data_IF_611481445763
#
_entry.id   IF_611481445763
#
_cell.length_a   1.000
_cell.length_b   1.000
_cell.length_c   1.000
_cell.angle_alpha   90.00
_cell.angle_beta   90.00
_cell.angle_gamma   90.00
#
_symmetry.space_group_name_H-M   'P 1'
#
loop_
_entity.id
_entity.type
_entity.pdbx_description
1 polymer ?
#
# COMPACT_ATOMS: atom_id res chain seq x y z
N UNK A 1 29.56 38.11 -22.85
CA UNK A 1 27.81 37.99 -22.43
C UNK A 1 28.06 35.49 -23.30
N UNK A 2 28.91 35.54 -23.90
CA UNK A 2 29.07 34.33 -24.62
C UNK A 2 29.44 33.35 -24.01
N UNK A 3 30.25 33.71 -22.75
CA UNK A 3 30.68 32.25 -21.94
C UNK A 3 29.90 31.83 -20.98
N UNK A 4 28.68 32.49 -20.57
CA UNK A 4 27.97 32.34 -19.90
C UNK A 4 26.98 31.66 -20.68
N UNK A 5 26.26 31.76 -21.56
CA UNK A 5 25.14 31.06 -22.18
C UNK A 5 26.10 29.89 -22.75
N UNK A 6 27.34 29.70 -23.37
CA UNK A 6 27.97 28.32 -23.94
C UNK A 6 27.61 27.51 -22.34
N UNK A 7 27.91 27.99 -21.19
CA UNK A 7 27.79 27.34 -20.13
C UNK A 7 26.52 27.02 -19.38
N UNK A 8 25.66 27.35 -19.53
CA UNK A 8 24.09 27.20 -19.55
C UNK A 8 23.66 26.68 -20.06
N UNK A 9 23.56 26.26 -21.32
CA UNK A 9 23.48 25.10 -22.96
C UNK A 9 24.48 23.89 -22.32
N UNK A 10 25.36 23.76 -21.58
CA UNK A 10 26.54 22.39 -21.66
C UNK A 10 25.41 22.20 -20.04
N UNK A 11 24.73 22.61 -19.17
CA UNK A 11 24.23 21.90 -18.25
C UNK A 11 23.00 21.58 -18.34
N UNK A 12 22.18 22.26 -19.24
CA UNK A 12 20.52 22.25 -19.16
C UNK A 12 20.59 20.63 -19.38
N UNK A 13 21.24 19.85 -20.79
CA UNK A 13 20.57 18.32 -20.30
C UNK A 13 21.03 17.30 -18.91
N UNK A 14 21.90 17.88 -17.98
CA UNK A 14 21.92 17.17 -17.21
C UNK A 14 20.99 17.41 -16.13
N UNK A 15 20.49 18.93 -15.93
CA UNK A 15 19.07 19.34 -15.01
C UNK A 15 18.05 18.42 -15.16
N UNK A 16 17.55 18.89 -16.58
CA UNK A 16 16.65 17.93 -17.13
C UNK A 16 16.75 16.57 -17.23
N UNK A 17 17.83 15.67 -17.33
CA UNK A 17 18.12 14.44 -16.82
C UNK A 17 17.81 14.06 -15.46
N UNK A 18 18.43 15.05 -14.35
CA UNK A 18 18.06 14.68 -13.18
C UNK A 18 16.15 14.74 -13.13
N UNK A 19 15.60 15.95 -13.41
CA UNK A 19 14.25 16.49 -13.46
C UNK A 19 13.42 14.94 -13.96
N UNK A 20 13.61 14.80 -15.23
CA UNK A 20 12.99 13.14 -15.53
C UNK A 20 13.17 12.02 -14.54
N UNK A 21 14.97 12.15 -14.09
CA UNK A 21 14.90 10.37 -13.42
C UNK A 21 14.33 10.79 -12.11
N UNK A 22 14.04 12.16 -11.54
CA UNK A 22 13.26 12.18 -10.35
C UNK A 22 11.88 11.70 -10.53
N UNK A 23 11.68 12.50 -11.59
CA UNK A 23 9.87 12.04 -11.61
C UNK A 23 9.58 10.89 -12.28
N UNK A 24 10.47 9.82 -13.02
CA UNK A 24 10.50 8.61 -13.07
C UNK A 24 10.03 7.89 -11.68
N UNK A 25 11.49 8.07 -10.92
CA UNK A 25 11.45 7.42 -9.34
C UNK A 25 10.43 7.32 -9.04
N UNK A 26 9.76 8.62 -8.55
CA UNK A 26 7.94 9.31 -8.10
C UNK A 26 6.74 8.63 -8.58
N UNK A 27 7.08 8.29 -9.95
CA UNK A 27 6.12 7.97 -10.09
C UNK A 27 5.78 6.37 -10.22
N UNK A 28 6.87 5.63 -10.96
CA UNK A 28 6.98 4.25 -10.88
C UNK A 28 7.47 3.49 -9.79
N UNK A 29 8.47 4.04 -8.78
CA UNK A 29 8.93 2.82 -7.89
C UNK A 29 8.66 3.83 -6.53
N UNK A 30 8.28 4.98 -5.94
CA UNK A 30 7.88 5.74 -4.74
C UNK A 30 7.17 6.99 -4.84
N UNK A 31 6.90 6.91 -3.44
CA UNK A 31 5.65 8.37 -3.25
C UNK A 31 5.33 8.29 -2.04
N UNK A 32 4.65 9.80 -1.40
CA UNK A 32 4.60 9.89 -0.56
C UNK A 32 2.78 9.43 0.17
N UNK A 33 2.39 8.69 0.88
CA UNK A 33 1.02 8.65 1.50
C UNK A 33 0.28 9.26 2.67
N UNK A 34 -0.18 10.17 2.76
CA UNK A 34 -1.20 10.32 4.08
C UNK A 34 -1.94 9.63 4.52
N UNK A 35 -2.42 9.13 5.66
CA UNK A 35 -2.73 8.25 6.32
C UNK A 35 -4.16 9.03 7.32
N UNK A 36 -5.51 9.66 6.38
CA UNK A 36 -6.26 10.25 7.38
C UNK A 36 -7.26 9.20 7.94
N UNK A 37 -7.31 8.47 7.85
CA UNK A 37 -8.31 7.06 8.68
C UNK A 37 -8.10 6.48 9.40
N UNK A 38 -8.44 6.30 10.72
CA UNK A 38 -8.40 5.31 11.70
C UNK A 38 -8.83 4.27 11.82
N UNK A 39 -8.95 3.30 10.33
CA UNK A 39 -9.79 2.01 9.98
C UNK A 39 -8.20 1.10 10.49
N UNK A 40 -7.02 1.86 10.52
CA UNK A 40 -5.49 0.68 10.59
C UNK A 40 -5.43 0.75 11.67
N UNK A 41 -5.47 2.02 12.67
CA UNK A 41 -5.52 1.67 13.83
C UNK A 41 -5.64 0.19 14.88
N UNK A 42 -3.86 -0.44 15.54
CA UNK A 42 -2.97 1.07 16.13
C UNK A 42 -1.81 1.00 15.22
N UNK A 43 -1.85 -0.17 14.10
CA UNK A 43 -0.66 0.17 12.99
C UNK A 43 -0.13 1.11 12.21
N UNK A 44 -1.03 1.99 12.08
CA UNK A 44 -0.91 3.28 11.55
C UNK A 44 -1.74 4.16 11.71
N UNK A 45 -1.68 5.23 12.33
CA UNK A 45 -2.67 6.01 12.78
C UNK A 45 -3.12 7.31 12.13
N UNK A 46 -4.13 7.71 12.33
CA UNK A 46 -4.30 9.45 11.58
C UNK A 46 -3.29 10.27 11.82
N UNK A 47 -3.14 11.04 10.52
CA UNK A 47 -1.87 11.67 10.37
C UNK A 47 -0.44 11.16 9.77
N UNK A 48 -0.15 9.59 9.93
CA UNK A 48 0.96 9.21 9.26
C UNK A 48 1.43 9.68 8.18
N UNK A 49 2.93 9.77 7.98
CA UNK A 49 3.15 10.09 6.60
C UNK A 49 3.77 8.50 6.48
N UNK A 50 3.59 7.88 5.20
CA UNK A 50 4.29 7.05 4.86
C UNK A 50 4.77 6.72 3.28
N UNK A 51 5.80 6.42 3.25
CA UNK A 51 6.14 5.69 2.06
C UNK A 51 5.30 4.81 1.48
N UNK A 52 5.11 4.90 -0.13
CA UNK A 52 4.14 4.43 -0.60
C UNK A 52 5.26 3.57 -1.65
N UNK A 53 4.89 2.36 -2.78
CA UNK A 53 5.69 2.02 -3.77
C UNK A 53 4.57 1.38 -4.35
N UNK A 54 4.36 2.05 -5.56
CA UNK A 54 3.22 1.18 -6.59
C UNK A 54 4.06 -0.26 -7.24
N UNK A 55 5.27 -0.26 -7.73
CA UNK A 55 5.64 -1.28 -7.97
C UNK A 55 5.78 -2.58 -8.16
N UNK A 56 5.74 -2.94 -6.12
CA UNK A 56 5.01 -4.23 -5.57
C UNK A 56 3.99 -4.30 -6.22
N UNK A 57 2.83 -3.57 -6.71
CA UNK A 57 1.08 -4.17 -7.63
C UNK A 57 1.50 -4.39 -8.55
N UNK A 58 2.44 -3.24 -9.35
CA UNK A 58 2.39 -3.24 -10.49
C UNK A 58 3.31 -4.42 -11.44
N UNK A 59 4.27 -5.53 -10.24
CA UNK A 59 4.62 -6.79 -10.58
C UNK A 59 4.27 -7.74 -9.86
N UNK A 60 3.29 -7.72 -9.46
CA UNK A 60 1.90 -8.26 -8.56
C UNK A 60 3.09 -8.94 -7.26
N UNK A 61 4.20 -8.74 -6.95
CA UNK A 61 4.81 -8.93 -5.43
C UNK A 61 4.33 -8.60 -4.42
N UNK A 62 2.95 -8.46 -4.33
CA UNK A 62 2.36 -8.58 -2.75
C UNK A 62 2.17 -9.73 -1.99
N UNK A 63 2.40 -9.62 -0.72
CA UNK A 63 2.20 -11.10 -0.17
C UNK A 63 1.12 -10.53 1.08
N UNK A 64 0.39 -11.73 1.65
CA UNK A 64 -0.48 -11.32 3.22
C UNK A 64 0.18 -10.36 4.10
N UNK A 65 -0.56 -9.94 4.96
CA UNK A 65 0.17 -8.84 5.49
C UNK A 65 0.15 -7.60 5.27
N UNK A 66 0.92 -7.32 3.72
CA UNK A 66 1.29 -6.10 3.27
C UNK A 66 -0.15 -4.96 3.71
N UNK A 67 0.35 -3.60 3.72
CA UNK A 67 -0.59 -2.26 3.67
C UNK A 67 -0.60 -1.98 2.66
N UNK A 68 -1.94 -1.67 1.90
CA UNK A 68 -2.17 -1.19 0.74
C UNK A 68 -3.07 -0.27 1.10
N UNK A 69 -2.79 0.88 -0.39
CA UNK A 69 -3.72 1.87 -0.41
C UNK A 69 -4.61 0.88 -1.96
N UNK A 70 -5.94 0.87 -1.81
CA UNK A 70 -6.58 0.69 -3.07
C UNK A 70 -7.91 1.91 -2.94
N UNK A 71 -8.37 2.25 -4.32
CA UNK A 71 -9.55 3.00 -4.15
C UNK A 71 -10.81 2.15 -4.27
N UNK A 72 -11.70 3.03 -2.89
CA UNK A 72 -12.82 2.38 -2.85
C UNK A 72 -13.77 2.07 -3.74
N UNK A 73 -14.33 0.54 -3.58
CA UNK A 73 -15.33 0.27 -4.23
C UNK A 73 -16.34 1.15 -4.54
N UNK A 74 -17.16 1.92 -3.14
CA UNK A 74 -18.09 2.35 -3.33
C UNK A 74 -18.22 3.60 -3.60
N UNK A 75 -17.00 4.59 -3.72
CA UNK A 75 -16.66 5.98 -4.23
C UNK A 75 -15.32 5.52 -4.67
N UNK A 76 -15.23 5.78 -6.14
CA UNK A 76 -13.86 5.84 -6.94
C UNK A 76 -12.96 6.70 -6.81
N UNK A 77 -13.49 7.99 -6.21
CA UNK A 77 -12.50 9.08 -5.71
C UNK A 77 -11.72 9.02 -4.54
N UNK A 78 -12.36 8.12 -3.69
CA UNK A 78 -11.97 7.76 -2.42
C UNK A 78 -10.39 6.66 -2.36
N UNK A 79 -9.46 6.93 -1.83
CA UNK A 79 -8.53 6.28 -1.52
C UNK A 79 -8.11 5.60 -0.39
N UNK A 80 -8.87 4.26 0.15
CA UNK A 80 -8.61 3.54 1.42
C UNK A 80 -7.46 2.95 1.46
N UNK A 81 -6.89 2.90 3.21
CA UNK A 81 -5.54 1.93 3.29
C UNK A 81 -6.39 1.22 4.14
N UNK A 82 -5.71 -0.14 3.44
CA UNK A 82 -6.15 -1.38 4.20
C UNK A 82 -5.23 -2.26 4.12
N UNK A 83 -4.92 -3.53 5.16
CA UNK A 83 -4.69 -4.68 4.79
C UNK A 83 -4.55 -5.82 4.58
N UNK A 84 -3.55 -6.69 2.95
CA UNK A 84 -3.96 -7.23 2.56
C UNK A 84 -4.14 -8.63 3.13
N UNK A 85 -5.26 -9.53 3.41
CA UNK A 85 -5.48 -10.68 3.87
C UNK A 85 -5.78 -11.91 3.27
N UNK A 86 -5.93 -11.61 2.25
CA UNK A 86 -5.57 -12.89 1.47
C UNK A 86 -5.95 -13.01 -0.37
N UNK A 87 -5.71 -13.34 -0.65
CA UNK A 87 -5.58 -13.64 -2.19
C UNK A 87 -6.01 -14.60 -2.83
N UNK A 88 -6.23 -14.20 -4.73
CA UNK A 88 -6.90 -15.46 -5.15
C UNK A 88 -6.26 -16.63 -4.54
N UNK A 89 -7.59 -17.45 -4.53
CA UNK A 89 -7.53 -19.16 -4.27
C UNK A 89 -7.33 -19.52 -2.62
N UNK A 90 -7.69 -18.00 -2.04
CA UNK A 90 -7.80 -18.60 -0.66
C UNK A 90 -9.36 -18.67 -0.60
N UNK A 91 -9.58 -18.94 0.89
CA UNK A 91 -10.82 -18.70 1.61
C UNK A 91 -10.28 -18.10 3.06
N UNK A 92 -11.37 -17.08 3.22
CA UNK A 92 -11.08 -16.36 4.40
C UNK A 92 -12.29 -16.49 4.79
N UNK A 93 -12.19 -16.65 6.55
CA UNK A 93 -13.55 -16.54 7.01
C UNK A 93 -13.87 -14.70 7.22
N UNK A 94 -15.29 -14.80 7.16
CA UNK A 94 -15.87 -13.37 7.34
C UNK A 94 -16.64 -13.31 8.46
N UNK A 95 -15.56 -12.68 9.57
CA UNK A 95 -15.94 -12.70 10.94
C UNK A 95 -17.32 -11.83 11.04
N UNK A 96 -17.59 -11.33 10.25
CA UNK A 96 -19.51 -10.27 10.19
C UNK A 96 -20.52 -11.05 10.46
N UNK A 97 -20.43 -11.78 8.97
CA UNK A 97 -21.18 -12.80 8.71
C UNK A 97 -21.20 -13.95 8.82
N UNK A 98 -19.81 -14.66 9.29
CA UNK A 98 -19.80 -15.76 10.15
C UNK A 98 -20.33 -16.98 9.35
N UNK A 99 -19.50 -16.96 7.80
CA UNK A 99 -19.00 -17.94 6.92
C UNK A 99 -17.60 -17.65 6.52
N UNK A 100 -17.14 -18.84 5.56
CA UNK A 100 -16.09 -18.47 4.56
C UNK A 100 -16.74 -17.98 3.32
N UNK A 101 -15.30 -16.90 3.16
CA UNK A 101 -15.78 -16.24 1.48
C UNK A 101 -14.74 -16.96 0.66
N UNK A 102 -14.71 -17.49 -0.61
CA UNK A 102 -13.56 -17.72 -1.79
C UNK A 102 -13.00 -16.46 -2.35
N UNK A 103 -12.16 -16.18 -2.10
CA UNK A 103 -11.52 -15.23 -3.42
C UNK A 103 -11.07 -16.10 -4.41
N UNK A 104 -12.12 -15.37 -5.40
CA UNK A 104 -12.05 -15.72 -7.21
C UNK A 104 -10.82 -15.07 -7.55
N UNK A 105 -10.71 -15.41 -8.72
CA UNK A 105 -8.92 -14.96 -9.92
C UNK A 105 -9.19 -13.86 -9.57
N UNK A 106 -8.31 -12.92 -9.65
CA UNK A 106 -7.80 -11.94 -9.87
C UNK A 106 -8.80 -10.80 -8.78
N UNK A 107 -8.97 -11.37 -7.29
CA UNK A 107 -9.66 -10.73 -6.83
C UNK A 107 -8.15 -10.43 -5.61
N UNK A 108 -8.73 -10.31 -4.18
CA UNK A 108 -8.11 -9.83 -3.33
C UNK A 108 -9.37 -9.49 -1.81
N UNK A 109 -8.85 -9.74 -0.77
CA UNK A 109 -9.35 -9.61 0.39
C UNK A 109 -9.09 -8.99 0.95
N UNK A 110 -8.85 -7.50 1.54
CA UNK A 110 -8.64 -6.68 2.84
C UNK A 110 -9.27 -6.18 3.68
N UNK A 111 -8.86 -6.19 5.16
CA UNK A 111 -9.21 -5.83 6.22
C UNK A 111 -8.57 -4.67 6.70
N UNK A 112 -9.35 -4.24 7.74
CA UNK A 112 -8.50 -2.94 8.38
C UNK A 112 -8.39 -3.57 9.80
N UNK A 113 -6.95 -3.13 10.46
CA UNK A 113 -6.71 -3.68 11.46
C UNK A 113 -7.75 -3.06 12.97
N UNK A 114 -7.96 -1.87 12.66
CA UNK A 114 -8.88 -1.88 13.49
C UNK A 114 -10.44 -2.04 13.08
N UNK A 115 -10.92 -3.25 13.42
CA UNK A 115 -12.40 -3.94 13.22
C UNK A 115 -13.01 -3.55 13.02
N UNK A 116 -13.51 -2.12 14.69
CA UNK A 116 -14.60 -1.80 15.09
C UNK A 116 -14.80 -0.33 14.14
N UNK A 117 -13.84 0.41 13.43
CA UNK A 117 -13.76 1.23 12.84
C UNK A 117 -14.11 1.12 11.35
N UNK A 118 -13.69 0.24 10.41
CA UNK A 118 -13.11 -0.09 9.13
C UNK A 118 -13.99 -0.71 8.28
N UNK A 119 -14.75 0.29 7.08
CA UNK A 119 -15.38 -0.85 6.07
C UNK A 119 -14.73 -0.94 5.43
N UNK A 120 -14.74 -2.76 5.09
CA UNK A 120 -13.98 -3.30 3.97
C UNK A 120 -14.58 -4.45 3.44
N UNK A 121 -13.36 -5.68 3.04
CA UNK A 121 -14.08 -6.50 2.46
C UNK A 121 -15.16 -7.54 3.58
N UNK A 122 -15.13 -7.13 4.87
CA UNK A 122 -16.09 -8.11 5.48
C UNK A 122 -17.19 -7.30 5.27
N UNK A 123 -17.79 -6.04 4.74
CA UNK A 123 -18.82 -6.09 4.17
C UNK A 123 -19.14 -6.51 2.96
N UNK A 124 -18.80 -5.77 2.15
CA UNK A 124 -18.48 -5.48 0.86
C UNK A 124 -18.00 -6.79 -0.26
N UNK A 125 -17.32 -7.40 0.64
CA UNK A 125 -16.61 -9.00 -0.40
C UNK A 125 -15.03 -8.91 -0.60
N UNK A 126 -14.77 -9.44 -1.53
CA UNK A 126 -13.57 -9.75 -2.42
C UNK A 126 -13.77 -8.19 -3.29
N UNK A 127 -12.56 -7.53 -3.38
CA UNK A 127 -12.27 -6.59 -4.40
C UNK A 127 -11.04 -7.10 -5.64
N UNK A 128 -11.28 -6.51 -7.03
CA UNK A 128 -10.66 -7.21 -8.02
C UNK A 128 -9.07 -6.34 -7.52
N UNK A 129 -8.05 -6.90 -7.21
CA UNK A 129 -6.84 -6.40 -7.88
C UNK A 129 -6.57 -5.14 -7.91
N UNK A 130 -7.14 -4.74 -9.37
CA UNK A 130 -6.90 -3.52 -10.33
C UNK A 130 -7.21 -2.35 -9.56
N UNK A 131 -8.04 -2.09 -8.38
CA UNK A 131 -8.32 -1.37 -7.58
C UNK A 131 -6.79 -0.82 -7.05
N UNK A 132 -5.92 -1.24 -6.64
CA UNK A 132 -4.81 -1.61 -5.71
C UNK A 132 -4.52 -0.32 -6.61
N UNK A 133 -3.29 0.52 -5.78
CA UNK A 133 -2.52 1.42 -6.24
C UNK A 133 -0.99 1.53 -5.73
N UNK A 134 -0.64 1.23 -4.53
CA UNK A 134 0.49 1.26 -3.80
C UNK A 134 0.33 -0.10 -2.84
N UNK A 135 1.37 -0.37 -1.80
CA UNK A 135 2.38 -1.10 -1.18
C UNK A 135 3.16 0.28 -0.26
N UNK A 136 2.09 0.07 1.23
CA UNK A 136 2.91 0.74 1.91
C UNK A 136 4.40 0.07 2.26
N UNK A 137 5.39 0.58 2.16
CA UNK A 137 6.65 0.16 2.30
C UNK A 137 7.49 0.67 4.05
N UNK A 138 7.04 1.73 4.45
CA UNK A 138 7.53 2.51 5.34
C UNK A 138 7.43 3.56 6.17
N UNK A 139 6.91 3.84 7.42
CA UNK A 139 6.55 4.77 8.06
C UNK A 139 7.67 5.94 8.01
N UNK A 140 7.30 6.98 7.64
CA UNK A 140 8.16 8.41 7.91
C UNK A 140 7.99 9.15 8.82
N UNK A 141 7.07 9.46 9.37
CA UNK A 141 6.43 10.11 10.15
C UNK A 141 5.38 9.72 11.22
N UNK A 142 5.12 9.93 12.31
CA UNK A 142 6.26 10.76 13.40
C UNK A 142 7.00 9.87 13.64
N UNK A 143 8.47 10.28 13.73
CA UNK A 143 9.97 9.91 13.97
C UNK A 143 10.08 8.84 14.78
N UNK A 144 9.12 8.93 15.98
CA UNK A 144 9.24 7.80 17.31
C UNK A 144 8.90 6.47 16.61
N UNK A 145 7.65 6.73 15.91
CA UNK A 145 7.52 5.13 15.20
C UNK A 145 7.94 5.13 13.93
N UNK A 146 9.05 5.55 13.68
CA UNK A 146 9.66 5.35 11.79
C UNK A 146 10.22 3.94 12.29
N UNK A 147 9.83 3.41 10.81
CA UNK A 147 10.13 1.98 10.63
C UNK A 147 9.34 1.33 9.81
N UNK A 148 9.31 -0.57 9.45
CA UNK A 148 9.01 -0.99 8.71
C UNK A 148 7.71 -1.23 9.88
N UNK A 149 6.34 -1.41 8.54
CA UNK A 149 5.19 -1.84 9.51
C UNK A 149 5.42 -3.07 9.88
N UNK A 150 4.80 -3.31 11.23
CA UNK A 150 4.91 -4.89 12.33
C UNK A 150 3.35 -5.35 11.34
N UNK A 151 4.21 -6.75 11.06
CA UNK A 151 3.46 -7.70 11.04
C UNK A 151 2.28 -8.29 11.87
N UNK A 152 0.91 -8.10 11.77
CA UNK A 152 -0.52 -9.18 12.99
C UNK A 152 0.58 -10.04 13.36
N UNK A 153 0.22 -10.24 14.76
CA UNK A 153 0.67 -12.02 15.04
C UNK A 153 0.23 -12.78 14.13
N UNK A 154 -1.46 -12.38 13.62
CA UNK A 154 -2.32 -13.76 12.47
C UNK A 154 -1.38 -13.69 11.70
N UNK A 155 -0.65 -13.33 10.98
CA UNK A 155 0.66 -13.14 9.96
C UNK A 155 1.66 -13.92 10.05
N UNK A 156 2.06 -13.80 11.09
CA UNK A 156 3.55 -14.83 11.14
C UNK A 156 3.33 -16.24 11.16
N UNK A 157 4.25 -16.86 10.19
CA UNK A 157 4.23 -18.03 10.03
C UNK A 157 4.46 -18.83 11.52
N UNK A 158 3.91 -19.99 11.56
CA UNK A 158 3.93 -20.64 12.65
C UNK A 158 5.25 -21.09 12.45
N UNK A 159 6.24 -21.58 13.48
CA UNK A 159 7.67 -22.14 13.27
C UNK A 159 7.51 -23.48 12.50
N UNK A 160 8.07 -23.78 11.52
CA UNK A 160 8.27 -25.17 11.02
C UNK A 160 8.36 -25.79 11.89
N UNK A 161 7.25 -27.10 11.74
CA UNK A 161 6.73 -28.34 12.48
C UNK A 161 8.40 -28.79 12.78
N UNK A 162 8.71 -28.96 14.21
CA UNK A 162 10.19 -30.03 13.99
C UNK A 162 9.25 -31.44 13.51
N UNK A 163 9.94 -31.71 12.59
CA UNK A 163 10.06 -33.58 12.40
C UNK A 163 10.73 -34.12 13.31
#
# INVERSE_FOLDING_TARGET
MASTFASVRRKVPYVVSGISTCYCTFRFICGLGKCEDVSMEPTIQHGDLVLISPYYVNHQLLQKGDVVFCRSPKNPRAIICKRLVGMEGDTVYNDEKGFEEYVDKGQIWLEGDNKCCSIDSRTFGPLPYGLLISKVALRLWPPERFGFLELPKRFRMPPPCST
#
